data_IF_604995809658
#
_entry.id   IF_604995809658
#
_cell.length_a   1.000
_cell.length_b   1.000
_cell.length_c   1.000
_cell.angle_alpha   90.00
_cell.angle_beta   90.00
_cell.angle_gamma   90.00
#
_symmetry.space_group_name_H-M   'P 1'
#
loop_
_entity.id
_entity.type
_entity.pdbx_description
1 polymer ?
#
# COMPACT_ATOMS: atom_id res chain seq x y z
N UNK A 1 34.63 30.31 -18.22
CA UNK A 1 33.82 30.61 -16.79
C UNK A 1 32.40 29.93 -16.66
N UNK A 2 31.79 28.76 -16.27
CA UNK A 2 31.00 27.73 -16.27
C UNK A 2 30.64 28.63 -14.79
N UNK A 3 29.21 29.39 -14.81
CA UNK A 3 28.48 29.78 -13.51
C UNK A 3 28.10 28.30 -13.22
N UNK A 4 28.30 27.74 -11.74
CA UNK A 4 27.67 27.17 -10.90
C UNK A 4 26.46 27.49 -10.40
N UNK A 5 25.53 27.37 -10.69
CA UNK A 5 24.19 27.04 -10.41
C UNK A 5 24.19 26.89 -8.91
N UNK A 6 23.73 27.71 -8.04
CA UNK A 6 23.78 27.26 -6.94
C UNK A 6 22.32 26.24 -6.61
N UNK A 7 22.56 24.46 -6.37
CA UNK A 7 21.41 23.81 -6.13
C UNK A 7 20.92 24.43 -4.57
N UNK A 8 20.15 25.22 -4.80
CA UNK A 8 19.06 24.95 -3.56
C UNK A 8 18.15 23.89 -2.91
N UNK A 9 18.15 23.26 -1.71
CA UNK A 9 17.62 21.92 -1.61
C UNK A 9 16.00 22.53 -1.88
N UNK A 10 15.65 21.18 -2.05
CA UNK A 10 14.06 21.50 -2.49
C UNK A 10 13.09 21.55 -0.88
N UNK A 11 12.02 22.18 -0.93
CA UNK A 11 11.37 22.51 0.27
C UNK A 11 11.01 20.94 0.56
N UNK A 12 10.97 21.13 2.31
CA UNK A 12 10.58 19.81 3.01
C UNK A 12 9.34 20.33 3.17
N UNK A 13 8.65 19.01 3.42
CA UNK A 13 7.24 19.50 3.83
C UNK A 13 6.57 17.77 4.58
N UNK A 14 6.38 18.48 5.96
CA UNK A 14 5.78 17.16 6.91
C UNK A 14 4.68 17.17 7.16
N UNK A 15 3.70 15.77 6.78
CA UNK A 15 2.92 15.22 6.84
C UNK A 15 2.22 14.78 7.95
N UNK A 16 3.32 14.97 8.84
CA UNK A 16 2.32 14.79 10.74
C UNK A 16 2.43 16.11 11.15
N UNK A 17 2.51 17.15 10.34
CA UNK A 17 2.00 18.18 11.12
C UNK A 17 0.55 18.38 10.67
N UNK A 18 -0.14 17.47 10.20
CA UNK A 18 -1.36 17.61 9.55
C UNK A 18 -2.25 17.08 10.27
N UNK A 19 -3.58 17.62 11.18
CA UNK A 19 -4.79 17.04 11.46
C UNK A 19 -4.91 16.02 10.29
N UNK A 20 -6.01 15.20 11.36
CA UNK A 20 -6.86 14.05 10.08
C UNK A 20 -7.40 14.80 9.50
N UNK A 21 -8.05 15.66 9.31
CA UNK A 21 -9.10 16.31 8.49
C UNK A 21 -8.48 17.13 7.15
N UNK A 22 -7.03 17.74 8.05
CA UNK A 22 -6.17 18.26 6.43
C UNK A 22 -5.15 17.60 5.54
N UNK A 23 -5.23 16.57 6.40
CA UNK A 23 -4.08 15.44 5.91
C UNK A 23 -5.27 14.52 5.09
N UNK A 24 -6.54 14.63 4.99
CA UNK A 24 -7.41 14.15 3.77
C UNK A 24 -8.24 14.94 3.04
N UNK A 25 -7.73 16.43 3.37
CA UNK A 25 -7.91 17.45 1.97
C UNK A 25 -6.76 17.19 1.31
N UNK A 26 -5.77 17.46 1.88
CA UNK A 26 -4.39 17.41 1.40
C UNK A 26 -4.27 16.40 0.49
N UNK A 27 -4.79 14.93 1.07
CA UNK A 27 -4.37 13.84 -0.32
C UNK A 27 -5.64 14.05 -1.20
N UNK A 28 -6.68 13.83 -1.02
CA UNK A 28 -7.62 14.14 -1.85
C UNK A 28 -8.69 15.08 -2.19
N UNK A 29 -8.70 16.23 -1.29
CA UNK A 29 -9.40 17.36 -2.22
C UNK A 29 -8.40 18.24 -3.07
N UNK A 30 -8.47 17.65 -4.31
CA UNK A 30 -7.33 18.06 -5.32
C UNK A 30 -8.31 17.94 -6.74
N UNK A 31 -7.90 18.80 -7.74
CA UNK A 31 -8.14 18.03 -9.17
C UNK A 31 -7.76 17.24 -9.89
N UNK A 32 -8.26 16.40 -10.56
CA UNK A 32 -8.09 15.16 -11.28
C UNK A 32 -7.35 15.45 -12.63
N UNK A 33 -6.41 15.01 -12.53
CA UNK A 33 -5.09 14.99 -13.81
C UNK A 33 -5.02 14.08 -14.27
N UNK A 34 -5.79 14.30 -15.69
CA UNK A 34 -5.32 12.82 -16.71
C UNK A 34 -3.89 12.52 -17.17
N UNK A 35 -2.69 13.52 -17.18
CA UNK A 35 -1.46 13.45 -17.33
C UNK A 35 -0.56 12.99 -16.19
N UNK A 36 0.47 11.76 -16.47
CA UNK A 36 0.83 11.83 -15.43
C UNK A 36 2.41 12.59 -15.35
N UNK A 37 2.90 13.48 -15.95
CA UNK A 37 3.62 14.42 -15.98
C UNK A 37 3.22 15.99 -15.26
N UNK A 38 1.73 16.12 -15.79
CA UNK A 38 1.39 17.23 -14.71
C UNK A 38 0.60 17.14 -13.61
N UNK A 39 0.90 15.57 -13.08
CA UNK A 39 0.01 14.81 -11.85
C UNK A 39 1.41 15.38 -10.77
N UNK A 40 2.55 14.65 -11.48
CA UNK A 40 4.04 14.68 -10.48
C UNK A 40 4.28 16.05 -10.56
N UNK A 41 3.74 17.36 -11.54
CA UNK A 41 4.60 18.91 -10.93
C UNK A 41 3.42 19.27 -10.14
N UNK A 42 1.89 18.80 -10.15
CA UNK A 42 0.70 18.98 -9.23
C UNK A 42 1.20 18.86 -7.73
N UNK A 43 1.82 17.62 -8.03
CA UNK A 43 1.88 16.91 -6.29
C UNK A 43 2.83 17.68 -5.72
N UNK A 44 3.51 17.73 -6.42
CA UNK A 44 4.85 18.10 -5.67
C UNK A 44 5.35 19.55 -6.23
N UNK A 45 5.10 20.14 -7.45
CA UNK A 45 5.50 21.43 -7.43
C UNK A 45 7.20 21.76 -7.65
N UNK A 46 7.19 20.66 -8.46
CA UNK A 46 8.72 20.60 -8.32
C UNK A 46 9.92 19.89 -6.82
N UNK A 47 9.70 18.94 -6.70
CA UNK A 47 10.85 18.06 -5.79
C UNK A 47 10.38 18.27 -4.45
N UNK A 48 10.00 18.33 -3.82
CA UNK A 48 9.02 18.45 -2.63
C UNK A 48 9.53 17.67 -1.69
N UNK A 49 10.33 17.22 -0.99
CA UNK A 49 10.88 16.17 0.49
C UNK A 49 9.77 15.95 1.53
N UNK A 50 9.19 14.58 0.97
CA UNK A 50 7.99 14.59 2.39
C UNK A 50 8.47 13.81 3.63
N UNK A 51 8.19 14.33 4.41
CA UNK A 51 8.99 13.98 5.85
C UNK A 51 7.18 13.52 7.06
N UNK A 52 8.19 12.68 8.21
CA UNK A 52 6.89 12.67 8.73
C UNK A 52 8.12 12.56 10.37
N UNK A 53 8.07 13.89 11.07
CA UNK A 53 8.90 14.17 12.02
C UNK A 53 8.14 13.36 13.44
N UNK A 54 6.74 13.12 13.16
CA UNK A 54 6.28 12.76 13.91
C UNK A 54 5.59 11.12 13.23
N UNK A 55 6.40 9.87 13.13
CA UNK A 55 6.06 9.26 11.82
C UNK A 55 4.81 8.65 12.61
N UNK A 56 4.38 7.83 13.77
CA UNK A 56 3.21 7.97 15.00
C UNK A 56 2.14 7.84 14.39
N UNK A 57 1.83 9.84 14.45
CA UNK A 57 1.08 10.55 14.30
C UNK A 57 0.44 10.21 12.79
N UNK A 58 0.89 10.36 11.95
CA UNK A 58 1.12 9.79 10.18
C UNK A 58 0.74 8.10 10.34
N UNK A 59 1.25 7.47 11.20
CA UNK A 59 0.04 5.95 10.79
C UNK A 59 -1.04 6.00 11.77
N UNK A 60 -1.53 6.62 12.51
CA UNK A 60 -2.48 6.70 13.00
C UNK A 60 -3.57 7.60 11.96
N UNK A 61 -3.12 8.90 11.00
CA UNK A 61 -4.38 9.24 10.12
C UNK A 61 -4.19 8.25 9.41
N UNK A 62 -3.13 7.59 8.86
CA UNK A 62 -3.28 6.48 7.69
C UNK A 62 -4.22 5.27 8.20
N UNK A 63 -4.07 4.84 9.52
CA UNK A 63 -5.20 3.98 10.21
C UNK A 63 -6.30 3.89 9.94
N UNK A 64 -6.50 6.17 10.52
CA UNK A 64 -8.02 5.92 10.84
C UNK A 64 -8.51 6.19 9.06
N UNK A 65 -8.07 6.59 8.27
CA UNK A 65 -7.95 6.72 6.64
C UNK A 65 -8.42 5.35 5.85
N UNK A 66 -7.71 4.33 6.51
CA UNK A 66 -8.29 3.06 5.96
C UNK A 66 -8.85 2.34 6.72
N UNK A 67 -9.74 3.06 7.96
CA UNK A 67 -10.80 1.91 8.94
C UNK A 67 -11.50 2.47 8.39
N UNK A 68 -12.06 3.99 7.44
CA UNK A 68 -12.59 4.98 7.23
C UNK A 68 -13.76 4.82 6.15
N UNK A 69 -13.42 3.74 4.90
CA UNK A 69 -13.89 3.78 3.78
C UNK A 69 -15.26 4.63 3.68
N UNK A 70 -16.29 4.16 4.05
CA UNK A 70 -17.51 4.95 3.95
C UNK A 70 -17.25 6.39 4.03
N UNK A 71 -16.60 7.12 5.16
CA UNK A 71 -16.17 8.46 5.07
C UNK A 71 -15.61 8.90 3.93
N UNK A 72 -14.70 8.80 3.23
CA UNK A 72 -13.71 8.69 2.30
C UNK A 72 -14.84 8.60 1.16
N UNK A 73 -15.32 7.71 0.45
CA UNK A 73 -16.47 7.73 -0.53
C UNK A 73 -17.68 8.79 -0.12
N UNK A 74 -17.80 9.36 1.31
CA UNK A 74 -19.05 10.28 1.20
C UNK A 74 -18.36 11.52 0.89
N UNK A 75 -16.92 11.63 0.69
CA UNK A 75 -16.36 13.24 0.52
C UNK A 75 -15.81 13.24 -0.92
N UNK A 76 -15.41 11.69 -1.15
CA UNK A 76 -14.61 12.52 -2.40
C UNK A 76 -14.78 11.47 -3.45
N UNK A 77 -14.55 11.59 -4.87
CA UNK A 77 -14.71 11.00 -6.05
C UNK A 77 -13.72 9.69 -5.97
N UNK A 78 -14.29 8.44 -7.03
CA UNK A 78 -13.26 7.32 -6.88
C UNK A 78 -11.76 7.87 -7.82
N UNK A 79 -11.80 8.76 -8.59
CA UNK A 79 -10.78 9.32 -8.97
C UNK A 79 -9.82 10.05 -8.49
N UNK A 80 -10.49 10.84 -7.49
CA UNK A 80 -10.24 11.31 -6.30
C UNK A 80 -9.07 10.34 -5.34
N UNK A 81 -9.78 9.47 -4.66
CA UNK A 81 -8.95 8.28 -4.14
C UNK A 81 -8.15 7.88 -5.25
N UNK A 82 -8.26 7.54 -5.67
CA UNK A 82 -7.16 6.44 -6.49
C UNK A 82 -5.77 7.79 -6.73
N UNK A 83 -6.08 8.68 -6.87
CA UNK A 83 -4.68 9.29 -7.48
C UNK A 83 -4.29 9.93 -6.16
N UNK A 84 -5.16 10.26 -5.08
CA UNK A 84 -4.15 10.55 -3.65
C UNK A 84 -3.81 9.23 -3.33
N UNK A 85 -4.51 7.61 -3.38
CA UNK A 85 -3.37 6.95 -2.90
C UNK A 85 -2.44 6.46 -3.67
N UNK A 86 -2.38 6.74 -5.00
CA UNK A 86 -1.14 6.42 -5.82
C UNK A 86 -0.48 7.30 -5.64
N UNK A 87 -0.23 8.48 -4.98
CA UNK A 87 0.89 10.00 -4.15
C UNK A 87 1.21 9.16 -3.48
N UNK A 88 0.21 8.91 -2.50
CA UNK A 88 0.91 7.90 -0.95
C UNK A 88 1.69 7.29 -0.80
N UNK A 89 1.72 6.31 -2.22
CA UNK A 89 2.73 5.41 -2.24
C UNK A 89 3.72 5.30 -3.31
N UNK A 90 3.50 6.78 -3.83
CA UNK A 90 4.57 7.08 -4.74
C UNK A 90 6.18 7.30 -4.46
N UNK A 91 7.13 6.10 -4.89
CA UNK A 91 8.41 6.57 -4.44
C UNK A 91 9.54 7.76 -4.24
N UNK A 92 8.58 8.63 -5.52
CA UNK A 92 8.94 10.10 -5.58
C UNK A 92 8.28 11.53 -4.25
N UNK A 93 7.25 10.42 -4.26
CA UNK A 93 6.49 11.14 -3.05
C UNK A 93 6.43 10.90 -1.53
N UNK A 94 5.28 10.99 -0.86
CA UNK A 94 5.72 10.37 0.68
C UNK A 94 6.31 9.14 1.08
N UNK A 95 5.74 8.14 0.32
CA UNK A 95 6.65 6.74 0.26
C UNK A 95 5.94 6.37 1.46
N UNK A 96 5.06 6.20 2.05
CA UNK A 96 4.40 5.90 3.19
C UNK A 96 4.90 4.83 3.42
N UNK A 97 4.94 3.74 2.64
CA UNK A 97 5.10 2.15 2.97
C UNK A 97 6.59 2.25 3.75
N UNK A 98 7.50 2.82 3.66
CA UNK A 98 8.63 3.30 4.27
C UNK A 98 8.66 3.77 5.91
N UNK A 99 8.20 4.88 6.00
CA UNK A 99 7.43 4.81 7.28
C UNK A 99 6.29 3.91 8.04
N UNK A 100 5.33 3.30 7.44
CA UNK A 100 5.05 2.21 8.22
C UNK A 100 5.78 1.68 8.19
N UNK A 101 6.53 0.72 7.86
CA UNK A 101 7.89 -0.23 8.08
C UNK A 101 9.28 0.29 8.88
N UNK A 102 9.12 1.63 8.97
CA UNK A 102 10.23 2.08 10.00
C UNK A 102 10.20 1.88 11.50
N UNK A 103 11.11 1.21 12.28
CA UNK A 103 11.28 0.50 13.74
C UNK A 103 10.88 1.85 14.48
N UNK A 104 10.57 3.19 13.99
CA UNK A 104 10.05 4.72 14.99
C UNK A 104 9.23 4.60 15.19
N UNK A 105 8.25 3.45 14.47
CA UNK A 105 6.66 3.66 14.44
C UNK A 105 6.24 2.39 15.40
N UNK A 106 5.57 2.37 16.86
CA UNK A 106 5.35 0.90 17.69
C UNK A 106 5.04 0.20 16.94
N UNK A 107 4.97 -1.10 17.16
CA UNK A 107 4.60 -2.37 16.46
C UNK A 107 3.34 -2.25 16.84
N UNK A 108 2.36 -2.25 17.76
CA UNK A 108 0.63 -2.05 18.18
C UNK A 108 0.23 -1.17 17.16
N UNK A 109 0.92 -0.06 16.77
CA UNK A 109 0.44 0.95 15.80
C UNK A 109 0.45 0.53 14.20
N UNK A 110 1.69 0.32 13.46
CA UNK A 110 1.66 -0.77 12.70
C UNK A 110 0.56 -1.79 11.89
N UNK A 111 1.02 -2.65 12.94
CA UNK A 111 -0.72 -3.65 12.95
C UNK A 111 -1.68 -3.24 12.80
N UNK A 112 -1.85 -1.93 14.19
CA UNK A 112 -4.03 -1.95 13.36
C UNK A 112 -3.42 -1.04 11.99
N UNK A 113 -2.19 -0.41 11.53
CA UNK A 113 -2.38 0.29 10.08
C UNK A 113 -2.44 -0.84 9.26
N UNK A 114 -1.86 -1.81 9.44
CA UNK A 114 -1.97 -3.26 7.99
C UNK A 114 -3.46 -3.70 8.55
N UNK A 115 -4.00 -4.24 9.56
CA UNK A 115 -5.32 -4.57 9.65
C UNK A 115 -6.83 -3.41 9.30
N UNK A 116 -6.27 -2.34 9.14
CA UNK A 116 -7.36 -1.11 8.51
C UNK A 116 -7.11 -1.65 6.69
N UNK A 117 -6.18 -1.95 6.46
CA UNK A 117 -5.53 -1.84 5.16
C UNK A 117 -6.68 -2.95 4.39
N UNK A 118 -6.46 -4.46 5.50
CA UNK A 118 -7.57 -4.98 5.18
C UNK A 118 -8.86 -4.95 5.57
N UNK A 119 -9.28 -4.22 6.05
CA UNK A 119 -10.72 -3.63 6.33
C UNK A 119 -11.04 -3.08 5.32
N UNK A 120 -10.10 -2.17 5.36
CA UNK A 120 -10.18 -1.32 3.56
C UNK A 120 -10.91 -2.19 2.14
N UNK A 121 -10.14 -3.05 2.26
CA UNK A 121 -10.35 -4.14 0.94
C UNK A 121 -11.92 -4.95 1.29
N UNK A 122 -12.23 -5.46 2.44
CA UNK A 122 -13.74 -5.90 2.68
C UNK A 122 -14.65 -4.51 2.42
N UNK A 123 -14.45 -3.62 2.78
CA UNK A 123 -15.56 -2.13 2.35
C UNK A 123 -15.52 -1.98 1.24
N UNK A 124 -14.55 -1.77 0.36
CA UNK A 124 -14.40 -1.19 -0.59
C UNK A 124 -15.02 -2.07 -2.27
N UNK A 125 -14.92 -3.63 -1.86
CA UNK A 125 -15.40 -4.62 -2.76
C UNK A 125 -17.00 -4.68 -2.85
N UNK A 126 -17.72 -4.00 -0.87
CA UNK A 126 -18.96 -4.11 -0.94
C UNK A 126 -19.49 -3.34 -1.48
N UNK A 127 -18.93 -1.52 -1.47
CA UNK A 127 -19.32 -0.19 -1.62
C UNK A 127 -19.04 0.31 -2.87
N UNK A 128 -18.32 -0.67 -3.69
CA UNK A 128 -18.19 -0.16 -4.98
C UNK A 128 -18.10 -1.53 -6.26
N UNK A 129 -18.86 -0.57 -7.25
CA UNK A 129 -19.17 -1.41 -8.84
C UNK A 129 -17.37 -1.84 -8.73
N UNK A 130 -17.33 -3.33 -9.21
CA UNK A 130 -15.77 -3.96 -9.41
C UNK A 130 -15.57 -3.34 -10.10
N UNK A 131 -15.70 -2.88 -11.99
CA UNK A 131 -15.09 -1.77 -12.64
C UNK A 131 -14.80 -0.53 -12.49
N UNK A 132 -15.53 -0.15 -11.36
CA UNK A 132 -14.89 1.08 -10.93
C UNK A 132 -13.68 0.87 -9.71
N UNK A 133 -13.38 0.15 -9.10
CA UNK A 133 -12.26 0.08 -8.58
C UNK A 133 -10.74 0.50 -8.99
N UNK A 134 -10.21 1.30 -8.22
CA UNK A 134 -9.34 2.18 -9.28
C UNK A 134 -7.89 0.58 -8.97
N UNK A 135 -6.88 0.90 -9.76
CA UNK A 135 -6.33 -0.44 -10.12
C UNK A 135 -5.17 0.13 -8.41
N UNK A 136 -4.95 1.14 -8.17
CA UNK A 136 -4.05 1.16 -7.08
C UNK A 136 -4.17 0.15 -5.74
N UNK A 137 -5.66 -0.31 -5.64
CA UNK A 137 -5.84 -0.94 -4.51
C UNK A 137 -4.97 -2.72 -5.11
N UNK A 138 -4.95 -2.95 -6.37
CA UNK A 138 -3.79 -3.83 -6.80
C UNK A 138 -2.54 -3.86 -6.48
N UNK A 139 -2.27 -2.36 -6.46
CA UNK A 139 -0.77 -2.36 -6.35
C UNK A 139 -0.19 -1.71 -4.84
N UNK A 140 -1.11 -1.38 -3.92
CA UNK A 140 -0.53 -1.40 -2.32
C UNK A 140 0.28 -2.16 -1.65
N UNK A 141 -0.65 -3.47 -1.53
CA UNK A 141 0.12 -4.45 -1.35
C UNK A 141 1.83 -4.65 -1.76
N UNK A 142 1.93 -4.63 -3.34
CA UNK A 142 2.98 -4.42 -4.28
C UNK A 142 3.89 -3.54 -3.57
N UNK A 143 3.55 -2.12 -3.15
CA UNK A 143 4.85 -0.75 -2.94
C UNK A 143 4.84 -1.45 -1.57
N UNK A 144 3.93 -2.04 -0.33
CA UNK A 144 4.58 -2.05 0.67
C UNK A 144 5.35 -3.80 0.66
N UNK A 145 5.17 -4.65 0.02
CA UNK A 145 6.04 -5.65 -0.14
C UNK A 145 7.28 -5.45 -0.45
N UNK A 146 7.69 -4.26 -2.02
CA UNK A 146 8.85 -4.14 -2.62
C UNK A 146 9.44 -3.23 -1.84
N UNK A 147 8.82 -2.52 -0.80
CA UNK A 147 9.76 -1.51 0.18
C UNK A 147 10.12 -2.32 1.50
N UNK A 148 9.39 -3.61 1.79
CA UNK A 148 10.27 -4.42 3.05
C UNK A 148 10.88 -5.21 2.43
N UNK A 149 11.02 -5.63 1.20
CA UNK A 149 12.32 -6.29 0.22
C UNK A 149 13.20 -5.81 0.07
N UNK A 150 13.45 -4.55 -0.64
CA UNK A 150 14.37 -3.64 -0.68
C UNK A 150 15.10 -3.06 0.31
N UNK A 151 14.23 -2.85 1.62
CA UNK A 151 15.18 -2.66 2.96
C UNK A 151 15.90 -3.41 3.33
N UNK A 152 15.16 -5.33 2.99
CA UNK A 152 16.46 -6.03 3.74
C UNK A 152 16.81 -6.19 2.85
N UNK A 153 17.17 -6.12 1.46
CA UNK A 153 18.51 -5.81 0.58
C UNK A 153 19.29 -4.86 0.53
N UNK A 154 18.81 -4.33 1.09
CA UNK A 154 19.85 -2.85 1.31
C UNK A 154 21.13 -2.91 2.68
N UNK A 155 20.33 -3.72 3.61
CA UNK A 155 21.55 -4.31 4.66
C UNK A 155 22.20 -5.15 4.40
N UNK A 156 22.27 -6.05 3.60
CA UNK A 156 23.18 -6.85 3.08
C UNK A 156 22.87 -8.30 3.82
N UNK A 157 21.62 -8.77 4.91
CA UNK A 157 21.76 -9.52 5.46
C UNK A 157 21.01 -10.93 4.91
N UNK A 158 21.37 -11.81 5.24
CA UNK A 158 21.15 -13.00 4.71
C UNK A 158 19.77 -13.45 5.29
N UNK A 159 19.82 -13.00 6.21
CA UNK A 159 18.47 -13.46 7.68
C UNK A 159 17.67 -12.13 7.77
N UNK A 160 16.68 -12.29 8.31
CA UNK A 160 15.56 -10.84 9.07
C UNK A 160 16.13 -11.16 10.44
N UNK A 161 16.07 -10.11 10.88
CA UNK A 161 16.10 -9.68 12.59
C UNK A 161 14.33 -10.41 12.73
N UNK A 162 14.66 -10.25 14.25
CA UNK A 162 13.47 -10.40 14.70
C UNK A 162 12.05 -9.55 14.80
N UNK A 163 12.44 -8.60 14.72
CA UNK A 163 11.44 -7.47 13.89
C UNK A 163 11.11 -7.32 12.42
N UNK A 164 11.72 -7.50 12.16
CA UNK A 164 11.24 -7.68 10.30
C UNK A 164 10.41 -9.29 9.91
N UNK A 165 11.25 -10.55 10.92
CA UNK A 165 10.04 -11.24 11.17
C UNK A 165 8.76 -10.42 11.65
N UNK A 166 8.78 -10.26 12.73
CA UNK A 166 7.19 -9.66 13.29
C UNK A 166 6.72 -9.01 12.03
N UNK A 167 7.03 -8.20 11.43
CA UNK A 167 6.41 -7.23 10.23
C UNK A 167 6.16 -7.92 9.73
N UNK A 168 7.02 -9.37 8.55
CA UNK A 168 5.96 -9.81 7.55
C UNK A 168 5.37 -11.14 8.04
N UNK A 169 5.32 -11.60 9.28
CA UNK A 169 3.77 -12.14 9.61
C UNK A 169 2.83 -11.60 9.89
N UNK A 170 3.03 -9.79 10.62
CA UNK A 170 1.88 -9.17 10.34
C UNK A 170 1.11 -8.91 8.92
N UNK A 171 2.20 -8.64 7.92
CA UNK A 171 1.53 -8.42 6.72
C UNK A 171 0.79 -9.66 6.12
N UNK A 172 1.27 -10.71 6.58
CA UNK A 172 1.00 -12.40 6.14
C UNK A 172 -0.14 -12.52 7.02
N UNK A 173 -0.41 -12.51 8.24
CA UNK A 173 -1.59 -12.59 8.85
C UNK A 173 -2.68 -11.90 8.00
N UNK A 174 -3.07 -10.03 7.21
CA UNK A 174 -3.59 -9.60 7.39
C UNK A 174 -4.05 -10.01 5.84
N UNK A 175 -3.33 -10.42 4.83
CA UNK A 175 -3.68 -11.32 3.64
C UNK A 175 -4.24 -12.41 3.86
N UNK A 176 -3.70 -13.18 4.52
CA UNK A 176 -4.45 -14.63 4.90
C UNK A 176 -5.77 -14.56 5.31
N UNK A 177 -6.04 -13.45 6.29
CA UNK A 177 -7.33 -13.20 6.67
C UNK A 177 -8.07 -12.44 5.48
N UNK A 178 -7.53 -11.40 4.88
CA UNK A 178 -8.00 -10.74 3.21
C UNK A 178 -8.73 -12.40 2.19
N UNK A 179 -7.52 -13.50 2.17
CA UNK A 179 -7.93 -14.81 1.21
C UNK A 179 -9.35 -15.74 1.74
N UNK A 180 -9.57 -15.58 3.40
CA UNK A 180 -10.74 -16.04 3.90
C UNK A 180 -12.18 -15.23 3.31
N UNK A 181 -11.94 -14.38 2.90
CA UNK A 181 -13.26 -13.46 2.53
C UNK A 181 -14.03 -14.10 1.15
N UNK A 182 -15.37 -13.80 2.04
CA UNK A 182 -16.10 -14.56 0.90
C UNK A 182 -16.52 -14.14 -0.71
N UNK A 183 -15.52 -12.36 -0.49
CA UNK A 183 -15.72 -11.64 -2.07
C UNK A 183 -14.35 -12.10 -2.77
N UNK A 184 -14.52 -12.45 -3.92
CA UNK A 184 -13.62 -12.63 -5.09
C UNK A 184 -12.75 -12.04 -5.16
N UNK A 185 -13.39 -10.33 -5.45
CA UNK A 185 -12.03 -9.23 -5.70
C UNK A 185 -11.48 -9.18 -4.44
N UNK A 186 -11.86 -9.31 -3.36
CA UNK A 186 -10.77 -9.96 -1.66
C UNK A 186 -9.64 -10.05 -1.85
N UNK A 187 -10.10 -11.88 -2.02
CA UNK A 187 -9.24 -12.77 -2.51
C UNK A 187 -8.78 -12.55 -3.94
N UNK A 188 -8.44 -12.31 -4.53
CA UNK A 188 -7.58 -11.42 -5.55
C UNK A 188 -6.56 -10.21 -5.29
N UNK A 189 -6.98 -9.25 -4.17
CA UNK A 189 -6.00 -8.47 -4.00
C UNK A 189 -4.99 -9.08 -3.22
N UNK A 190 -5.72 -10.05 -1.97
CA UNK A 190 -4.90 -10.86 -1.87
C UNK A 190 -4.56 -11.79 -1.89
N UNK A 191 -4.12 -12.72 -2.74
CA UNK A 191 -3.43 -13.61 -3.53
C UNK A 191 -2.53 -12.65 -4.39
N UNK A 192 -2.50 -11.76 -4.97
CA UNK A 192 -1.40 -10.67 -5.74
C UNK A 192 -0.32 -10.46 -4.32
N UNK A 193 -0.96 -9.45 -3.23
CA UNK A 193 -0.03 -9.54 -1.67
C UNK A 193 0.64 -10.54 -1.31
N UNK A 194 0.18 -11.39 -1.15
CA UNK A 194 0.65 -12.37 -0.78
C UNK A 194 1.95 -13.13 -1.74
N UNK A 195 1.95 -13.16 -3.27
CA UNK A 195 3.06 -12.98 -4.05
C UNK A 195 4.25 -12.04 -3.98
N UNK A 196 3.70 -10.98 -3.45
CA UNK A 196 4.74 -9.84 -3.52
C UNK A 196 5.70 -9.52 -1.70
N UNK A 197 5.02 -9.98 -0.79
CA UNK A 197 4.59 -10.19 0.40
C UNK A 197 6.12 -11.62 0.85
N UNK A 198 5.69 -12.88 0.34
CA UNK A 198 6.63 -13.81 0.05
C UNK A 198 6.97 -14.39 1.71
N UNK A 199 6.15 -14.52 2.13
CA UNK A 199 6.07 -15.43 3.61
C UNK A 199 6.26 -16.52 3.45
N UNK A 200 7.27 -17.36 4.12
CA UNK A 200 7.59 -18.64 4.11
C UNK A 200 6.36 -19.42 4.08
N UNK A 201 5.49 -19.27 4.61
CA UNK A 201 3.99 -19.77 5.11
C UNK A 201 2.89 -19.57 3.35
N UNK A 202 3.37 -19.06 2.93
CA UNK A 202 2.74 -18.04 1.35
C UNK A 202 2.44 -19.09 0.52
N UNK A 203 3.34 -20.34 0.25
CA UNK A 203 3.40 -21.35 -0.57
C UNK A 203 2.18 -22.38 -0.12
N UNK A 204 1.93 -22.73 1.04
CA UNK A 204 1.51 -23.28 1.41
C UNK A 204 -0.34 -23.33 1.04
N UNK A 205 -0.11 -21.76 2.14
CA UNK A 205 -1.64 -21.24 1.99
C UNK A 205 -1.95 -20.91 0.74
N UNK A 206 -1.64 -20.95 -0.41
CA UNK A 206 -2.01 -20.23 -1.21
C UNK A 206 -2.61 -21.35 -2.14
N UNK A 207 -1.53 -22.71 -1.79
CA UNK A 207 -2.02 -24.24 -2.51
C UNK A 207 -3.32 -24.56 -1.59
N UNK A 208 -3.18 -24.39 -0.50
CA UNK A 208 -4.21 -24.76 0.50
C UNK A 208 -5.75 -24.17 -0.42
N UNK A 209 -5.71 -22.89 -0.67
CA UNK A 209 -6.49 -22.07 -1.39
C UNK A 209 -7.06 -22.58 -2.71
N UNK A 210 -5.87 -22.79 -3.34
CA UNK A 210 -6.13 -23.56 -4.72
C UNK A 210 -6.80 -24.96 -4.77
N UNK A 211 -6.50 -25.33 -3.90
CA UNK A 211 -7.24 -26.99 -3.85
C UNK A 211 -8.71 -27.34 -3.61
N UNK A 212 -9.05 -25.51 -3.01
CA UNK A 212 -10.29 -26.00 -2.04
C UNK A 212 -11.46 -25.29 -3.29
N UNK A 213 -10.55 -24.58 -4.31
CA UNK A 213 -11.73 -24.24 -5.57
C UNK A 213 -11.82 -25.01 -6.94
N UNK A 214 -10.99 -26.47 -6.42
CA UNK A 214 -11.09 -27.69 -7.01
C UNK A 214 -10.44 -27.44 -8.72
N UNK A 215 -11.27 -28.40 -9.59
CA UNK A 215 -10.83 -28.63 -10.62
C UNK A 215 -11.52 -27.83 -12.07
N UNK A 216 -12.85 -26.46 -11.17
CA UNK A 216 -13.26 -25.80 -12.05
C UNK A 216 -12.70 -24.57 -12.59
N UNK A 217 -11.19 -24.42 -11.78
CA UNK A 217 -11.09 -23.21 -12.28
C UNK A 217 -10.42 -23.05 -13.52
N UNK A 218 -10.51 -21.79 -14.69
CA UNK A 218 -10.05 -22.02 -15.76
C UNK A 218 -8.62 -21.60 -15.43
N UNK A 219 -7.64 -22.23 -16.71
CA UNK A 219 -6.46 -22.69 -16.91
C UNK A 219 -5.50 -21.40 -16.50
N UNK A 220 -6.50 -19.97 -17.79
CA UNK A 220 -5.32 -18.96 -16.79
C UNK A 220 -5.55 -17.87 -15.87
N UNK A 221 -6.76 -18.02 -14.65
CA UNK A 221 -6.73 -18.27 -13.24
C UNK A 221 -5.65 -18.92 -12.59
N UNK A 222 -5.69 -20.40 -12.95
CA UNK A 222 -4.60 -21.09 -11.99
C UNK A 222 -3.51 -20.73 -12.47
N UNK A 223 -3.07 -20.59 -13.87
CA UNK A 223 -1.71 -20.06 -13.93
C UNK A 223 -1.60 -18.91 -13.07
N UNK A 224 -2.34 -17.42 -12.76
CA UNK A 224 -1.90 -16.81 -12.13
C UNK A 224 -2.25 -17.19 -10.77
N UNK A 225 -2.65 -17.97 -10.04
CA UNK A 225 -2.57 -18.41 -8.82
C UNK A 225 -1.14 -19.14 -8.46
N UNK A 226 -0.64 -19.93 -9.38
CA UNK A 226 1.02 -20.37 -9.35
C UNK A 226 1.80 -19.49 -9.66
N UNK A 227 1.65 -18.45 -10.06
CA UNK A 227 2.27 -17.05 -9.99
C UNK A 227 2.52 -16.57 -8.92
N UNK A 228 1.18 -15.87 -8.04
CA UNK A 228 1.10 -15.72 -6.54
C UNK A 228 1.91 -16.74 -5.27
N UNK A 229 1.63 -17.64 -6.00
CA UNK A 229 2.17 -18.86 -5.21
C UNK A 229 3.78 -19.39 -5.24
N UNK A 230 4.17 -18.98 -6.36
CA UNK A 230 5.66 -19.04 -6.47
C UNK A 230 6.31 -17.47 -6.52
N UNK A 231 5.56 -16.09 -6.31
CA UNK A 231 6.13 -14.88 -6.15
C UNK A 231 6.69 -14.87 -7.09
N UNK A 232 6.37 -14.69 -8.60
CA UNK A 232 6.58 -14.42 -9.55
C UNK A 232 5.69 -13.43 -10.39
N UNK A 233 4.11 -13.43 -9.46
CA UNK A 233 3.19 -12.18 -10.22
C UNK A 233 3.99 -10.71 -10.38
N UNK A 234 3.71 -10.51 -11.83
CA UNK A 234 4.07 -9.27 -11.82
C UNK A 234 3.11 -7.71 -11.68
#
# INVERSE_FOLDING_TARGET
>A
MTDRQEFTEPPQFDLSILTYDEFLRFLFDRKIVDDCIERDQYFFGGAVLFNADNPRQLVENLTTMFGSVKLLLSRFSAPQISQGLQELFDPMGPAVERILLSSNVPRANRQECFRSIGRMYTEVVVEWPEETIPSIFEMLWHAIGMEFWFEISRRLTSSLSSEDSQKLDDMFEVLREMLLSPHGLCQHFALHGLGHVRHPDGRRVIQEYMDRLGPDVSPSRRLWMEQCRDGTVM
#
